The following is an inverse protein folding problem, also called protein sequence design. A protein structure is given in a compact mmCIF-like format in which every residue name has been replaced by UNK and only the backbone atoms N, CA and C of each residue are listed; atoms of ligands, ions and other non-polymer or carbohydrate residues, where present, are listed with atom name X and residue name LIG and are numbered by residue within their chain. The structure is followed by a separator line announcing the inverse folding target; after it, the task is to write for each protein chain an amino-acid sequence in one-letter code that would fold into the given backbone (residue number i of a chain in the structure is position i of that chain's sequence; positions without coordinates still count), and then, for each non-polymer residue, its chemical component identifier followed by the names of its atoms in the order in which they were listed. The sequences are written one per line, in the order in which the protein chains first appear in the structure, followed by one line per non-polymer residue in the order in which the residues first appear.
data_IF_538675205692
#
_entry.id   IF_538675205692
#
_cell.length_a   1.000
_cell.length_b   1.000
_cell.length_c   1.000
_cell.angle_alpha   90.00
_cell.angle_beta   90.00
_cell.angle_gamma   90.00
#
_symmetry.space_group_name_H-M   'P 1'
#
loop_
_entity.id
_entity.type
_entity.pdbx_description
1 polymer ?
#
# COMPACT_ATOMS: atom_id res chain seq x y z
N UNK A 1 14.74 0.45 -19.80
CA UNK A 1 14.46 -0.37 -18.77
C UNK A 1 14.92 0.20 -17.24
N UNK A 2 15.78 0.98 -17.68
CA UNK A 2 15.91 1.78 -16.10
C UNK A 2 14.53 2.18 -15.53
N UNK A 3 13.79 3.26 -16.40
CA UNK A 3 13.02 4.06 -15.53
C UNK A 3 11.90 2.77 -15.60
N UNK A 4 11.29 1.78 -16.05
CA UNK A 4 10.65 1.11 -15.63
C UNK A 4 10.82 0.63 -14.62
N UNK A 5 12.31 -0.20 -13.99
CA UNK A 5 12.46 -0.48 -12.88
C UNK A 5 11.83 0.43 -11.90
N UNK A 6 12.65 1.64 -11.90
CA UNK A 6 11.73 3.01 -11.35
C UNK A 6 11.07 2.49 -10.51
N UNK A 7 9.59 2.67 -11.97
CA UNK A 7 8.34 2.88 -11.73
C UNK A 7 7.74 1.59 -11.04
N UNK A 8 8.31 0.53 -11.19
CA UNK A 8 7.76 -0.41 -10.54
C UNK A 8 8.50 -0.07 -8.77
N UNK A 9 9.42 -0.18 -8.39
CA UNK A 9 10.02 0.00 -7.04
C UNK A 9 9.21 0.93 -6.47
N UNK A 10 8.73 2.55 -7.56
CA UNK A 10 7.76 3.00 -6.82
C UNK A 10 6.57 2.70 -6.47
N UNK A 11 5.93 2.06 -7.74
CA UNK A 11 4.67 1.40 -7.08
C UNK A 11 4.86 0.21 -6.00
N UNK A 12 5.74 -0.77 -6.03
CA UNK A 12 5.96 -1.42 -5.02
C UNK A 12 5.79 -0.54 -3.74
N UNK A 13 6.61 0.27 -3.37
CA UNK A 13 6.74 1.24 -1.99
C UNK A 13 5.35 1.83 -1.66
N UNK A 14 5.13 2.42 -2.81
CA UNK A 14 3.60 3.03 -2.63
C UNK A 14 2.48 1.98 -2.34
N UNK A 15 2.11 0.69 -2.81
CA UNK A 15 1.93 -0.01 -2.25
C UNK A 15 1.78 -0.92 -0.80
N UNK A 16 3.35 -1.13 -0.57
CA UNK A 16 3.40 -1.48 1.06
C UNK A 16 2.93 -0.47 1.61
N UNK A 17 2.89 1.22 1.69
CA UNK A 17 2.82 2.13 2.24
C UNK A 17 1.25 2.49 2.20
N UNK A 18 0.53 2.26 1.21
CA UNK A 18 -1.29 2.21 1.08
C UNK A 18 -2.08 1.00 2.42
N UNK A 19 -0.92 -0.32 2.26
CA UNK A 19 -1.09 -1.32 3.01
C UNK A 19 -1.54 -1.30 4.45
N UNK A 20 0.15 -0.57 4.68
CA UNK A 20 0.51 0.42 6.02
C UNK A 20 -0.60 1.14 6.95
N UNK A 21 -1.25 2.04 5.51
CA UNK A 21 -1.91 2.86 6.22
C UNK A 21 -3.49 2.56 6.51
N UNK A 22 -3.57 1.68 5.61
CA UNK A 22 -5.28 0.46 5.56
C UNK A 22 -5.10 0.22 7.07
N UNK A 23 -4.06 -0.83 7.32
CA UNK A 23 -3.59 -1.78 8.64
C UNK A 23 -3.91 -0.82 9.97
N UNK A 24 -3.23 0.52 10.07
CA UNK A 24 -3.56 1.49 11.03
C UNK A 24 -4.68 1.89 11.29
N UNK A 25 -5.45 2.01 9.88
CA UNK A 25 -6.89 2.59 10.09
C UNK A 25 -7.70 1.72 10.90
N UNK A 26 -7.39 0.53 10.11
CA UNK A 26 -8.34 -0.46 10.49
C UNK A 26 -7.91 -0.71 12.44
N UNK A 27 -7.14 -0.99 12.86
CA UNK A 27 -6.50 -0.87 14.08
C UNK A 27 -7.09 0.34 14.75
N UNK A 28 -6.85 1.84 14.22
CA UNK A 28 -8.01 2.89 14.96
C UNK A 28 -8.81 3.11 15.17
N UNK A 29 -10.12 2.53 13.81
CA UNK A 29 -11.42 2.09 14.13
C UNK A 29 -11.89 1.29 14.68
N UNK A 30 -10.72 -0.24 15.11
CA UNK A 30 -11.22 -1.16 16.57
C UNK A 30 -11.14 -0.74 17.65
N UNK A 31 -10.30 0.50 18.14
CA UNK A 31 -9.71 1.01 19.26
C UNK A 31 -11.18 1.55 19.71
N UNK A 32 -11.47 2.61 18.86
CA UNK A 32 -12.44 3.50 18.96
C UNK A 32 -13.87 2.63 19.04
N UNK A 33 -14.11 1.71 18.11
CA UNK A 33 -15.15 0.78 18.65
C UNK A 33 -15.44 0.53 20.17
N UNK A 34 -14.23 0.05 20.76
CA UNK A 34 -13.77 -0.98 21.74
C UNK A 34 -13.46 0.66 23.27
N UNK A 35 -13.54 1.42 22.45
CA UNK A 35 -13.17 2.47 23.82
C UNK A 35 -11.65 2.82 24.30
N UNK A 36 -11.08 2.07 23.69
CA UNK A 36 -9.52 1.90 23.63
C UNK A 36 -9.17 2.72 23.22
N UNK A 37 -7.75 3.87 24.10
CA UNK A 37 -6.55 5.06 23.47
C UNK A 37 -6.63 4.69 22.19
N UNK A 38 -6.49 5.60 21.79
CA UNK A 38 -5.83 5.59 20.22
C UNK A 38 -3.95 5.58 20.22
N UNK A 39 -3.34 5.52 21.01
CA UNK A 39 -2.09 5.31 21.09
C UNK A 39 -1.44 3.84 21.37
N UNK A 40 -2.72 2.94 21.56
CA UNK A 40 -1.85 1.62 21.74
C UNK A 40 -2.03 0.79 20.38
N UNK A 41 -1.80 1.08 19.06
CA UNK A 41 -1.61 0.85 17.48
C UNK A 41 -0.14 -0.15 18.25
N UNK A 42 -0.39 -1.85 18.09
CA UNK A 42 0.38 -2.33 17.64
C UNK A 42 0.74 -2.68 16.31
N UNK A 43 2.40 -2.56 15.88
CA UNK A 43 2.37 -3.03 14.11
C UNK A 43 3.10 -3.91 13.86
N UNK A 44 3.29 -5.12 15.21
CA UNK A 44 3.72 -6.59 15.31
C UNK A 44 2.42 -7.35 14.46
N UNK A 45 1.61 -7.13 14.58
CA UNK A 45 0.64 -8.02 13.78
C UNK A 45 0.77 -7.98 12.29
N UNK A 46 0.73 -6.37 12.07
CA UNK A 46 0.89 -6.12 10.64
C UNK A 46 1.95 -7.41 9.69
N UNK A 47 2.96 -7.26 10.09
CA UNK A 47 4.05 -8.19 9.72
C UNK A 47 4.08 -9.78 10.21
N UNK A 48 3.38 -10.04 11.68
CA UNK A 48 3.37 -11.44 11.82
C UNK A 48 2.19 -12.61 10.78
N UNK A 49 1.28 -11.24 10.74
CA UNK A 49 -0.27 -12.33 10.48
C UNK A 49 -0.41 -11.86 8.77
N UNK A 50 0.39 -11.80 8.22
CA UNK A 50 0.30 -11.49 6.62
C UNK A 50 -0.10 -12.59 5.96
N UNK A 51 -1.28 -12.21 5.10
CA UNK A 51 -2.16 -13.50 4.65
C UNK A 51 -2.19 -13.48 2.93
N UNK A 52 -2.18 -14.31 2.66
CA UNK A 52 -3.03 -14.70 0.75
C UNK A 52 -3.69 -13.36 0.55
N UNK A 53 -4.76 -12.89 1.42
CA UNK A 53 -5.63 -12.07 1.15
C UNK A 53 -5.01 -10.44 1.24
N UNK A 54 -3.98 -10.28 1.84
CA UNK A 54 -3.40 -9.09 2.10
C UNK A 54 -2.50 -9.16 0.62
N UNK A 55 -1.97 -10.39 0.50
CA UNK A 55 -0.89 -10.42 -0.81
C UNK A 55 -1.82 -9.82 -1.91
N UNK A 56 -3.46 -10.08 -1.72
CA UNK A 56 -4.23 -9.85 -3.29
C UNK A 56 -4.15 -8.52 -2.98
N UNK A 57 -4.45 -8.03 -2.40
CA UNK A 57 -4.76 -6.42 -2.09
C UNK A 57 -3.64 -5.95 -2.33
N UNK A 58 -2.11 -5.90 -2.08
CA UNK A 58 -1.25 -5.88 -2.28
C UNK A 58 -0.83 -5.47 -4.06
N UNK A 59 -1.17 -6.71 -4.63
CA UNK A 59 -1.41 -6.85 -6.19
C UNK A 59 -2.24 -6.04 -6.70
N UNK A 60 -3.56 -5.96 -6.53
CA UNK A 60 -4.43 -5.02 -7.18
C UNK A 60 -3.75 -3.29 -6.61
N UNK A 61 -3.20 -2.83 -5.50
CA UNK A 61 -2.78 -1.56 -5.39
C UNK A 61 -1.85 -1.54 -6.31
N UNK A 62 -0.68 -2.13 -6.43
CA UNK A 62 0.41 -1.77 -6.84
C UNK A 62 0.33 -2.30 -8.44
N UNK A 63 -0.47 -2.80 -9.01
CA UNK A 63 -0.91 -3.01 -10.47
C UNK A 63 -1.87 -1.50 -10.91
N UNK A 64 -2.48 -1.39 -10.49
CA UNK A 64 -3.43 -0.02 -10.31
C UNK A 64 -2.36 1.31 -10.68
N UNK A 65 -1.55 1.63 -9.67
CA UNK A 65 -0.49 2.41 -9.36
C UNK A 65 0.75 2.52 -10.13
N UNK A 66 1.14 1.06 -10.80
CA UNK A 66 1.86 0.67 -12.10
C UNK A 66 1.22 1.68 -12.98
N UNK A 67 0.02 0.96 -13.77
CA UNK A 67 -0.65 1.38 -14.62
C UNK A 67 -0.28 3.08 -15.10
N UNK A 68 -1.27 3.66 -13.99
CA UNK A 68 -1.42 5.08 -13.63
C UNK A 68 0.31 5.75 -13.54
N UNK A 69 0.64 5.67 -12.91
CA UNK A 69 2.11 6.13 -12.88
C UNK A 69 3.17 5.64 -14.51
N UNK A 70 2.83 4.41 -15.00
CA UNK A 70 3.33 4.13 -16.41
C UNK A 70 2.63 4.95 -17.17
N UNK A 71 0.94 4.99 -17.89
CA UNK A 71 0.55 5.56 -18.70
C UNK A 71 1.06 7.24 -18.50
N UNK A 72 0.79 8.26 -17.50
CA UNK A 72 1.34 9.33 -17.17
C UNK A 72 2.71 9.62 -17.54
N UNK A 73 3.69 8.80 -17.35
CA UNK A 73 5.35 8.52 -18.00
C UNK A 73 5.11 8.66 -19.11
N UNK A 74 4.27 8.09 -20.23
CA UNK A 74 4.12 7.72 -21.50
C UNK A 74 3.92 8.71 -22.15
N UNK A 75 2.47 9.42 -21.99
CA UNK A 75 1.96 11.23 -22.09
C UNK A 75 3.35 11.70 -21.98
N UNK A 76 4.01 12.28 -20.88
CA UNK A 76 4.81 12.98 -20.51
C UNK A 76 6.15 13.44 -21.78
N UNK A 77 6.29 12.14 -22.22
CA UNK A 77 7.91 11.66 -23.17
C UNK A 77 6.97 11.25 -24.25
N UNK A 78 5.73 11.55 -24.70
CA UNK A 78 5.47 11.23 -26.64
C UNK A 78 4.98 12.65 -27.21
N UNK A 79 4.96 13.74 -26.32
CA UNK A 79 5.01 15.14 -27.04
C UNK A 79 6.39 15.81 -27.13
#
# INVERSE_FOLDING_TARGET
MKKIVCITLFSFSAALFCLLISFIMGEVFYNIDNGVLFYQIDLLPFFKNFNVKDIGFFCLIFSTIFVITYLRYKDYFND
#
